data_IF_953424499107
#
_entry.id   IF_953424499107
#
_cell.length_a   1.000
_cell.length_b   1.000
_cell.length_c   1.000
_cell.angle_alpha   90.00
_cell.angle_beta   90.00
_cell.angle_gamma   90.00
#
_symmetry.space_group_name_H-M   'P 1'
#
loop_
_entity.id
_entity.type
_entity.pdbx_description
1 polymer ?
#
# COMPACT_ATOMS: atom_id res chain seq x y z
N UNK A 1 -17.71 6.75 -3.54
CA UNK A 1 -17.76 7.79 -2.09
C UNK A 1 -17.04 8.70 -2.12
N UNK A 2 -15.33 8.68 -1.80
CA UNK A 2 -14.82 9.91 -1.86
C UNK A 2 -14.63 10.87 -2.79
N UNK A 3 -15.08 10.21 -4.14
CA UNK A 3 -15.03 11.15 -5.31
C UNK A 3 -16.03 12.31 -5.28
N UNK A 4 -16.95 12.19 -5.02
CA UNK A 4 -18.32 13.48 -4.93
C UNK A 4 -18.13 14.35 -4.21
N UNK A 5 -17.84 14.25 -2.40
CA UNK A 5 -17.73 15.22 -1.83
C UNK A 5 -16.28 16.25 -2.43
N UNK A 6 -15.70 15.38 -3.37
CA UNK A 6 -14.09 16.33 -4.15
C UNK A 6 -14.64 16.92 -5.07
N UNK A 7 -15.72 16.91 -5.90
CA UNK A 7 -16.19 17.47 -6.85
C UNK A 7 -15.71 16.47 -8.11
N UNK A 8 -15.13 15.47 -8.06
CA UNK A 8 -14.91 14.26 -8.78
C UNK A 8 -15.90 13.44 -9.30
N UNK A 9 -15.96 12.65 -9.82
CA UNK A 9 -16.17 10.90 -10.47
C UNK A 9 -16.02 10.00 -9.38
N UNK A 10 -16.62 8.91 -9.17
CA UNK A 10 -16.06 7.84 -8.98
C UNK A 10 -15.44 6.99 -10.41
N UNK A 11 -15.71 7.77 -11.43
CA UNK A 11 -14.84 6.99 -12.59
C UNK A 11 -13.17 7.63 -12.65
N UNK A 12 -13.35 8.94 -11.56
CA UNK A 12 -11.84 9.03 -11.66
C UNK A 12 -11.06 8.48 -10.33
N UNK A 13 -11.52 7.66 -9.39
CA UNK A 13 -10.64 7.02 -8.38
C UNK A 13 -10.41 5.91 -9.23
N UNK A 14 -8.87 5.30 -8.55
CA UNK A 14 -8.28 4.10 -8.95
C UNK A 14 -7.33 3.67 -7.93
N UNK A 15 -7.81 2.43 -7.39
CA UNK A 15 -7.06 1.65 -6.68
C UNK A 15 -6.28 0.39 -6.65
N UNK A 16 -5.03 0.39 -6.39
CA UNK A 16 -4.68 -0.43 -6.36
C UNK A 16 -3.87 -1.44 -5.40
N UNK A 17 -4.62 -2.37 -5.02
CA UNK A 17 -4.36 -2.97 -3.81
C UNK A 17 -3.37 -4.68 -4.38
N UNK A 18 -1.95 -4.18 -4.66
CA UNK A 18 -1.17 -5.15 -5.30
C UNK A 18 -0.35 -5.65 -4.20
N UNK A 19 -0.73 -5.45 -2.96
CA UNK A 19 0.51 -6.42 -1.84
C UNK A 19 1.79 -5.93 -2.34
N UNK A 20 2.25 -4.83 -2.16
CA UNK A 20 3.69 -4.55 -2.57
C UNK A 20 4.73 -4.83 -1.49
N UNK A 21 4.06 -4.64 -0.17
CA UNK A 21 4.50 -4.78 0.63
C UNK A 21 5.30 -5.87 1.10
N UNK A 22 4.95 -7.36 0.09
CA UNK A 22 4.90 -8.96 0.89
C UNK A 22 5.22 -9.81 -0.56
N UNK A 23 6.18 -10.61 -0.54
CA UNK A 23 6.71 -11.54 -1.26
C UNK A 23 7.34 -11.01 -2.62
N UNK A 24 7.38 -11.57 -3.43
CA UNK A 24 8.13 -11.54 -4.69
C UNK A 24 7.77 -9.72 -5.36
N UNK A 25 8.53 -9.46 -5.80
CA UNK A 25 8.73 -7.92 -6.57
C UNK A 25 9.21 -7.25 -7.93
N UNK A 26 10.13 -8.83 -7.93
CA UNK A 26 11.31 -8.47 -8.92
C UNK A 26 11.15 -8.18 -10.13
N UNK A 27 9.50 -8.73 -10.62
CA UNK A 27 9.36 -8.51 -11.77
C UNK A 27 8.39 -7.32 -12.02
N UNK A 28 7.08 -6.67 -12.78
CA UNK A 28 6.97 -5.89 -12.67
C UNK A 28 4.95 -6.49 -11.67
N UNK A 29 4.69 -5.34 -11.00
CA UNK A 29 3.53 -5.51 -9.99
C UNK A 29 2.22 -6.05 -10.72
N UNK A 30 1.71 -5.93 -11.89
CA UNK A 30 0.87 -6.38 -12.80
C UNK A 30 1.11 -7.45 -13.74
N UNK A 31 2.39 -8.77 -13.51
CA UNK A 31 2.55 -9.49 -14.14
C UNK A 31 2.06 -10.80 -13.22
N UNK A 32 2.55 -12.01 -14.32
CA UNK A 32 1.97 -13.34 -13.76
C UNK A 32 2.33 -13.80 -12.34
N UNK A 33 4.01 -13.39 -12.51
CA UNK A 33 4.90 -13.92 -11.06
C UNK A 33 3.89 -12.75 -9.69
N UNK A 34 3.29 -11.72 -9.58
CA UNK A 34 2.77 -11.14 -9.07
C UNK A 34 1.63 -11.72 -8.37
N UNK A 35 0.66 -12.68 -9.53
CA UNK A 35 -0.61 -13.09 -9.53
C UNK A 35 0.01 -13.92 -8.19
N UNK A 36 0.80 -14.69 -8.63
CA UNK A 36 1.12 -15.99 -7.71
C UNK A 36 1.21 -15.70 -6.51
N UNK A 37 1.75 -14.96 -6.58
CA UNK A 37 2.00 -14.57 -4.95
C UNK A 37 0.90 -14.17 -4.37
N UNK A 38 0.27 -13.20 -4.47
CA UNK A 38 -1.20 -12.81 -4.21
C UNK A 38 -1.81 -13.89 -3.61
N UNK A 39 -1.89 -15.23 -4.76
CA UNK A 39 -2.99 -16.22 -4.38
C UNK A 39 -2.78 -17.20 -3.62
N UNK A 40 -1.52 -17.16 -3.27
CA UNK A 40 -0.65 -17.79 -2.10
C UNK A 40 -1.08 -17.31 -0.95
N UNK A 41 -1.14 -15.73 -0.70
CA UNK A 41 -1.18 -14.71 0.44
C UNK A 41 -2.85 -14.97 0.28
N UNK A 42 -3.85 -15.13 -0.46
CA UNK A 42 -5.35 -15.65 -0.54
C UNK A 42 -5.39 -16.57 -0.30
N UNK A 43 -4.60 -17.80 -0.21
CA UNK A 43 -5.15 -18.96 -0.35
C UNK A 43 -6.22 -19.69 1.10
N UNK A 44 -6.32 -18.66 2.27
CA UNK A 44 -6.94 -19.48 3.11
C UNK A 44 -8.85 -18.47 2.82
N UNK A 45 -9.03 -17.72 2.11
CA UNK A 45 -9.79 -17.30 1.77
C UNK A 45 -10.32 -17.91 0.40
N UNK A 46 -11.45 -18.33 0.77
CA UNK A 46 -13.07 -18.46 0.02
C UNK A 46 -12.93 -17.75 -1.40
N UNK A 47 -12.40 -18.60 -2.37
CA UNK A 47 -12.54 -17.98 -3.61
C UNK A 47 -11.44 -16.71 -3.76
N UNK A 48 -10.23 -16.80 -3.07
CA UNK A 48 -9.02 -16.04 -3.06
C UNK A 48 -8.85 -16.03 -4.02
N UNK A 49 -8.21 -17.24 -5.45
CA UNK A 49 -8.09 -17.02 -6.45
C UNK A 49 -8.60 -16.14 -8.00
N UNK A 50 -10.11 -16.56 -7.47
CA UNK A 50 -10.86 -15.73 -8.71
C UNK A 50 -10.65 -13.82 -8.10
N UNK A 51 -10.92 -13.85 -7.16
CA UNK A 51 -10.74 -12.81 -6.70
C UNK A 51 -9.50 -11.98 -6.68
N UNK A 52 -8.11 -12.59 -6.85
CA UNK A 52 -7.15 -11.97 -7.38
C UNK A 52 -6.94 -11.60 -8.82
N UNK A 53 -7.74 -12.69 -9.60
CA UNK A 53 -7.25 -12.72 -10.97
C UNK A 53 -8.37 -11.20 -11.70
N UNK A 54 -9.38 -11.16 -10.74
CA UNK A 54 -10.48 -9.88 -11.54
C UNK A 54 -9.61 -8.76 -10.39
N UNK A 55 -9.05 -8.72 -9.75
CA UNK A 55 -8.48 -7.79 -8.93
C UNK A 55 -7.15 -7.15 -10.15
N UNK A 56 -6.06 -8.06 -10.38
CA UNK A 56 -5.17 -7.71 -10.99
C UNK A 56 -5.44 -7.51 -12.41
N UNK A 57 -6.72 -7.97 -12.93
CA UNK A 57 -7.11 -7.22 -14.60
C UNK A 57 -7.86 -5.98 -14.43
N UNK A 58 -8.62 -6.05 -13.35
CA UNK A 58 -9.11 -4.26 -12.77
C UNK A 58 -8.13 -3.24 -13.26
N UNK A 59 -6.99 -3.73 -12.22
CA UNK A 59 -5.45 -2.84 -11.63
C UNK A 59 -5.16 -2.53 -13.28
N UNK A 60 -4.65 -3.61 -14.11
CA UNK A 60 -3.95 -3.65 -15.60
C UNK A 60 -4.84 -2.65 -16.14
N UNK A 61 -6.19 -2.71 -16.44
CA UNK A 61 -7.43 -1.67 -17.19
C UNK A 61 -7.35 -0.28 -16.68
N UNK A 62 -7.21 -0.14 -15.09
CA UNK A 62 -6.99 1.21 -14.55
C UNK A 62 -5.85 2.22 -14.75
N UNK A 63 -4.64 1.20 -14.78
CA UNK A 63 -3.45 1.46 -14.89
C UNK A 63 -3.19 1.96 -16.34
N UNK A 64 -3.64 1.52 -17.29
CA UNK A 64 -3.12 2.01 -18.74
C UNK A 64 -4.44 3.09 -18.73
N UNK A 65 -5.54 3.47 -18.56
CA UNK A 65 -6.37 4.71 -18.25
C UNK A 65 -5.76 5.68 -17.86
N UNK A 66 -5.15 5.35 -16.36
CA UNK A 66 -4.07 6.40 -16.09
C UNK A 66 -3.47 7.32 -16.65
N UNK A 67 -2.46 6.22 -16.98
CA UNK A 67 -1.55 6.58 -18.12
C UNK A 67 -1.91 7.07 -19.18
N UNK A 68 -2.89 6.91 -19.71
CA UNK A 68 -3.32 7.46 -20.76
C UNK A 68 -3.51 8.99 -20.84
N UNK A 69 -4.59 9.04 -19.63
CA UNK A 69 -4.89 10.70 -19.29
C UNK A 69 -3.83 11.33 -18.63
N UNK A 70 -2.83 11.02 -18.24
CA UNK A 70 -1.72 11.53 -18.02
C UNK A 70 -0.56 11.89 -19.34
N UNK A 71 -0.98 10.87 -20.51
CA UNK A 71 -0.23 11.56 -21.47
C UNK A 71 -0.59 12.57 -21.63
N UNK A 72 -1.92 12.76 -21.63
CA UNK A 72 -2.85 14.08 -22.18
C UNK A 72 -2.86 15.43 -21.47
N UNK A 73 -1.56 15.05 -20.37
CA UNK A 73 -1.23 15.83 -19.42
C UNK A 73 -2.24 16.35 -18.51
N UNK A 74 -3.20 15.33 -18.05
CA UNK A 74 -4.18 15.12 -17.10
C UNK A 74 -3.29 15.26 -15.77
N UNK A 75 -3.54 15.65 -14.50
CA UNK A 75 -2.70 15.51 -13.47
C UNK A 75 -3.08 14.15 -12.50
N UNK A 76 -2.56 13.80 -11.84
CA UNK A 76 -2.99 12.85 -11.02
C UNK A 76 -2.65 13.01 -9.59
N UNK A 77 -4.03 12.86 -8.64
CA UNK A 77 -3.53 12.87 -7.04
C UNK A 77 -3.30 11.76 -6.21
N UNK A 78 -2.42 11.26 -5.56
CA UNK A 78 -2.09 10.27 -4.87
C UNK A 78 -2.00 10.42 -3.83
N UNK A 79 -2.98 9.59 -2.90
CA UNK A 79 -3.00 9.56 -1.56
C UNK A 79 -2.39 8.36 -1.23
N UNK A 80 -1.32 8.73 0.16
CA UNK A 80 -0.64 8.01 0.73
C UNK A 80 -0.23 8.40 2.43
N UNK A 81 -0.06 7.38 2.94
CA UNK A 81 0.59 7.33 4.25
C UNK A 81 1.96 6.81 4.71
N UNK A 82 2.18 6.48 5.44
CA UNK A 82 3.63 5.89 6.17
C UNK A 82 3.07 4.41 6.44
N UNK A 83 2.26 3.73 5.83
CA UNK A 83 1.70 2.43 5.83
C UNK A 83 3.28 2.08 4.35
N UNK A 84 3.50 0.70 5.29
CA UNK A 84 4.18 -0.19 3.65
C UNK A 84 3.66 -0.31 2.45
N UNK A 85 2.54 -1.14 2.66
CA UNK A 85 1.66 -0.74 1.24
C UNK A 85 1.61 0.34 0.56
N UNK A 86 1.24 1.35 1.35
CA UNK A 86 0.92 2.42 0.34
C UNK A 86 1.75 3.54 0.18
N UNK A 87 3.08 3.39 0.84
CA UNK A 87 4.69 3.43 0.29
C UNK A 87 4.97 2.73 -0.70
N UNK A 88 5.22 1.59 -0.71
CA UNK A 88 4.86 0.15 -2.13
C UNK A 88 4.24 1.23 -3.32
N UNK A 89 3.20 1.39 -3.10
CA UNK A 89 2.02 1.41 -4.44
C UNK A 89 2.18 2.87 -4.64
N UNK A 90 3.37 3.94 -4.22
CA UNK A 90 3.43 5.14 -4.41
C UNK A 90 4.85 5.25 -5.12
N UNK A 91 5.67 4.19 -4.61
CA UNK A 91 6.55 3.94 -5.17
C UNK A 91 7.11 3.53 -6.21
N UNK A 92 6.09 2.19 -6.80
CA UNK A 92 5.84 1.49 -8.03
C UNK A 92 5.13 2.24 -9.02
N UNK A 93 4.34 3.20 -8.53
CA UNK A 93 3.63 4.18 -9.30
C UNK A 93 4.51 5.09 -10.08
N UNK A 94 5.32 5.52 -9.11
CA UNK A 94 5.88 6.73 -9.67
C UNK A 94 7.35 5.81 -10.01
N UNK A 95 7.51 4.96 -10.17
CA UNK A 95 8.56 3.94 -11.16
C UNK A 95 8.29 3.56 -12.86
N UNK A 96 6.71 3.88 -12.81
CA UNK A 96 6.43 3.09 -14.22
C UNK A 96 6.14 4.59 -14.70
N UNK A 97 6.37 6.03 -14.44
CA UNK A 97 6.13 7.16 -14.52
C UNK A 97 7.62 7.11 -15.82
N UNK A 98 8.25 6.75 -15.26
CA UNK A 98 10.07 6.78 -15.74
C UNK A 98 10.16 6.55 -17.15
N UNK A 99 9.42 5.37 -18.25
CA UNK A 99 9.60 5.60 -19.32
C UNK A 99 8.97 6.70 -20.01
N UNK A 100 7.72 7.38 -19.53
CA UNK A 100 7.14 8.13 -19.90
C UNK A 100 8.10 9.79 -20.03
N UNK A 101 8.58 9.63 -18.75
CA UNK A 101 9.15 10.90 -18.84
C UNK A 101 10.22 11.07 -19.65
N UNK A 102 10.74 10.00 -20.63
CA UNK A 102 11.49 9.84 -21.76
C UNK A 102 11.27 10.85 -22.78
N UNK A 103 9.97 10.77 -23.29
CA UNK A 103 8.92 11.87 -23.78
C UNK A 103 8.19 12.54 -23.49
N UNK A 104 8.01 12.80 -22.37
CA UNK A 104 7.30 14.32 -21.68
C UNK A 104 7.93 14.88 -20.36
N UNK A 105 9.31 15.21 -20.50
CA UNK A 105 9.89 15.49 -19.42
C UNK A 105 9.25 16.35 -18.06
N UNK A 106 7.95 16.12 -18.65
CA UNK A 106 7.32 17.07 -17.69
C UNK A 106 6.21 15.98 -16.68
N UNK A 107 6.12 15.09 -16.94
CA UNK A 107 5.40 13.73 -16.26
C UNK A 107 5.04 13.88 -14.84
N UNK A 108 6.27 14.43 -14.10
CA UNK A 108 6.05 14.08 -12.73
C UNK A 108 5.91 15.79 -11.57
N UNK A 109 5.76 16.85 -12.74
CA UNK A 109 4.88 17.73 -12.21
C UNK A 109 3.11 18.00 -12.75
N UNK A 110 3.21 16.79 -13.20
CA UNK A 110 1.57 16.50 -12.97
C UNK A 110 0.82 15.48 -11.94
N UNK A 111 1.84 15.19 -10.64
CA UNK A 111 2.01 14.23 -9.90
C UNK A 111 1.41 15.26 -8.78
N UNK A 112 0.55 15.33 -7.79
CA UNK A 112 0.13 15.82 -6.88
C UNK A 112 0.21 14.42 -5.04
N UNK A 113 0.43 15.07 -4.74
CA UNK A 113 0.54 14.08 -3.09
C UNK A 113 -0.33 14.94 -2.20
N UNK A 114 -1.18 13.82 -1.44
CA UNK A 114 -1.84 13.72 0.23
C UNK A 114 -1.60 12.81 0.70
N UNK A 115 -0.74 13.62 1.60
CA UNK A 115 -0.23 12.75 2.52
C UNK A 115 -0.90 12.71 3.94
N UNK A 116 -1.45 11.21 4.15
CA UNK A 116 -2.01 11.21 5.91
C UNK A 116 -0.77 11.66 7.15
N UNK A 117 -1.65 12.43 7.77
CA UNK A 117 -0.92 12.84 9.00
C UNK A 117 -0.86 11.55 9.76
N UNK A 118 0.36 11.32 10.60
CA UNK A 118 0.05 9.92 11.58
C UNK A 118 -0.61 10.01 12.74
N UNK A 119 -0.98 11.51 13.22
CA UNK A 119 -1.60 11.74 14.08
C UNK A 119 -2.34 12.70 14.21
N UNK A 120 -3.74 12.77 14.79
CA UNK A 120 -4.05 14.67 14.41
C UNK A 120 -4.86 14.78 15.92
N UNK A 121 -5.16 16.27 16.25
CA UNK A 121 -5.96 16.41 17.59
C UNK A 121 -7.35 16.41 16.95
N UNK A 122 -8.41 16.12 17.75
CA UNK A 122 -9.77 15.81 17.21
C UNK A 122 -10.27 17.08 17.99
N UNK A 123 -11.96 17.29 17.80
CA UNK A 123 -12.72 18.46 18.27
C UNK A 123 -12.71 18.32 19.87
N UNK A 124 -12.31 16.98 20.64
CA UNK A 124 -11.83 17.36 22.00
C UNK A 124 -10.88 17.65 22.39
N UNK A 125 -9.94 17.81 21.50
CA UNK A 125 -8.03 17.90 22.18
C UNK A 125 -7.69 16.37 22.13
N UNK A 126 -7.91 15.60 21.90
CA UNK A 126 -7.19 14.01 22.18
C UNK A 126 -6.56 13.85 20.71
N UNK A 127 -5.11 13.24 20.97
CA UNK A 127 -4.57 12.74 19.94
C UNK A 127 -5.10 11.52 19.41
N UNK A 128 -5.53 11.33 18.24
CA UNK A 128 -5.87 10.67 17.60
C UNK A 128 -4.72 9.99 16.04
N UNK A 129 -4.55 8.50 16.47
CA UNK A 129 -3.49 8.06 15.23
C UNK A 129 -4.01 7.75 14.31
N UNK A 130 -3.96 8.21 13.08
CA UNK A 130 -3.90 7.31 11.82
C UNK A 130 -3.03 6.35 11.35
N UNK A 131 -3.17 5.34 10.97
CA UNK A 131 -2.12 4.32 10.41
C UNK A 131 -2.16 4.54 8.70
N UNK A 132 -3.35 4.30 8.51
CA UNK A 132 -3.71 4.32 6.58
C UNK A 132 -5.31 5.15 6.19
N UNK A 133 -5.27 5.05 5.12
CA UNK A 133 -6.59 5.62 4.74
C UNK A 133 -7.73 5.06 4.91
N UNK A 134 -7.06 3.34 4.71
CA UNK A 134 -8.52 2.40 5.30
C UNK A 134 -8.83 3.24 6.73
N UNK A 135 -8.36 3.97 7.35
CA UNK A 135 -8.58 4.66 8.87
C UNK A 135 -10.01 5.64 8.45
N UNK A 136 -9.91 6.10 7.58
CA UNK A 136 -10.36 7.35 7.18
C UNK A 136 -11.90 6.99 6.58
N UNK A 137 -13.39 7.06 7.55
CA UNK A 137 -14.12 6.98 6.54
C UNK A 137 -14.37 7.63 5.13
N UNK A 138 -15.29 6.69 4.56
CA UNK A 138 -15.88 7.13 3.28
C UNK A 138 -16.44 8.69 3.53
N UNK A 139 -16.50 9.61 2.85
CA UNK A 139 -17.14 11.09 3.03
C UNK A 139 -15.72 12.06 3.61
N UNK A 140 -14.94 11.44 4.55
CA UNK A 140 -14.41 12.29 5.56
C UNK A 140 -13.24 12.63 4.84
N UNK A 141 -12.65 12.27 3.61
CA UNK A 141 -11.40 12.74 2.77
C UNK A 141 -11.22 14.20 2.54
N UNK A 142 -12.25 14.73 2.35
CA UNK A 142 -12.56 16.25 1.83
C UNK A 142 -11.60 17.21 2.56
N UNK A 143 -11.61 17.24 3.77
CA UNK A 143 -10.76 18.60 4.59
C UNK A 143 -8.77 18.28 4.55
N UNK A 144 -8.68 16.74 4.21
CA UNK A 144 -7.25 16.83 3.25
C UNK A 144 -6.80 17.09 2.84
N UNK A 145 -7.50 17.68 1.46
CA UNK A 145 -7.10 18.40 0.35
C UNK A 145 -6.66 19.42 0.71
N UNK A 146 -6.84 20.31 1.79
CA UNK A 146 -6.25 21.06 2.35
C UNK A 146 -4.14 21.30 2.49
N UNK A 147 -4.03 19.43 2.69
CA UNK A 147 -2.69 19.17 2.83
C UNK A 147 -1.97 19.08 1.39
N UNK A 148 -3.00 18.90 -0.12
CA UNK A 148 -2.29 18.40 -1.56
C UNK A 148 -1.68 19.65 -1.26
N UNK A 149 -0.01 18.56 -2.42
CA UNK A 149 1.08 19.79 -2.67
C UNK A 149 1.72 19.01 -4.20
N UNK A 150 1.98 19.43 -5.10
CA UNK A 150 2.43 19.05 -5.83
C UNK A 150 4.21 18.53 -5.64
N UNK A 151 4.31 17.47 -6.07
CA UNK A 151 5.24 16.45 -5.48
C UNK A 151 6.93 17.12 -6.69
N UNK A 152 8.16 17.28 -5.81
CA UNK A 152 9.19 17.74 -6.53
C UNK A 152 9.75 16.67 -7.70
N UNK A 153 10.00 16.82 -8.90
CA UNK A 153 10.87 16.27 -9.73
C UNK A 153 11.81 15.01 -9.14
N UNK A 154 12.43 15.68 -8.44
CA UNK A 154 13.43 15.17 -7.33
C UNK A 154 12.56 14.18 -6.66
N UNK A 155 12.05 14.15 -5.99
CA UNK A 155 11.68 13.03 -4.74
C UNK A 155 10.83 11.96 -5.67
N UNK A 156 10.25 12.26 -6.82
CA UNK A 156 9.28 11.57 -7.59
C UNK A 156 10.71 10.20 -8.58
N UNK A 157 11.54 10.78 -8.91
CA UNK A 157 12.86 10.42 -9.32
C UNK A 157 13.67 9.37 -8.43
N UNK A 158 13.33 9.69 -7.02
CA UNK A 158 14.21 9.19 -5.96
C UNK A 158 13.49 8.11 -5.19
N UNK A 159 11.78 8.02 -5.27
CA UNK A 159 11.09 7.16 -5.25
C UNK A 159 11.01 6.18 -6.05
N UNK A 160 11.54 6.40 -7.71
CA UNK A 160 11.04 5.35 -8.07
C UNK A 160 13.04 4.86 -8.94
N UNK A 161 13.58 5.27 -8.46
CA UNK A 161 15.28 4.88 -8.38
C UNK A 161 14.95 4.02 -7.26
N UNK A 162 14.24 4.19 -5.80
CA UNK A 162 14.63 3.18 -4.86
C UNK A 162 13.84 2.15 -4.84
N UNK A 163 12.51 2.41 -5.60
CA UNK A 163 12.07 0.85 -6.23
C UNK A 163 12.46 0.01 -6.65
N UNK A 164 13.72 0.47 -7.49
CA UNK A 164 14.41 -0.23 -8.44
C UNK A 164 15.09 -1.12 -7.41
N UNK A 165 15.51 -0.42 -6.54
CA UNK A 165 16.62 -1.09 -5.82
C UNK A 165 16.13 -2.08 -4.48
N UNK A 166 14.55 -1.61 -4.10
CA UNK A 166 13.54 -2.72 -3.61
C UNK A 166 13.62 -4.01 -4.46
N UNK A 167 12.94 -3.98 -5.57
CA UNK A 167 12.60 -4.93 -6.50
C UNK A 167 14.63 -5.77 -6.43
N UNK A 168 15.15 -5.31 -6.96
CA UNK A 168 16.63 -5.89 -7.03
C UNK A 168 17.39 -6.54 -6.14
N UNK A 169 17.05 -5.36 -4.77
CA UNK A 169 17.08 -6.67 -3.19
C UNK A 169 16.13 -7.92 -2.77
N UNK A 170 14.67 -7.57 -3.30
CA UNK A 170 13.59 -8.34 -3.61
C UNK A 170 13.74 -9.51 -2.21
N UNK A 171 13.58 -8.36 -1.05
CA UNK A 171 13.22 -9.31 0.24
C UNK A 171 11.66 -9.82 -0.23
N UNK A 172 11.66 -10.47 1.32
CA UNK A 172 10.39 -11.23 1.39
C UNK A 172 9.29 -10.38 1.74
N UNK A 173 10.06 -9.30 2.53
CA UNK A 173 9.02 -7.74 3.04
C UNK A 173 9.49 -6.45 2.94
N UNK A 174 8.51 -5.65 2.61
CA UNK A 174 9.27 -4.21 2.86
C UNK A 174 8.79 -3.71 4.17
N UNK A 175 9.33 -3.16 4.99
CA UNK A 175 8.61 -2.70 6.03
C UNK A 175 8.89 -0.78 5.99
N UNK A 176 8.45 0.09 6.88
CA UNK A 176 8.43 1.64 7.23
C UNK A 176 9.42 1.75 8.52
N UNK A 177 10.61 1.79 8.64
CA UNK A 177 11.48 2.37 9.80
C UNK A 177 11.91 3.38 9.33
N UNK A 178 11.61 4.46 10.72
CA UNK A 178 12.22 5.31 10.48
C UNK A 178 11.57 6.67 9.51
N UNK A 179 10.19 5.95 9.40
CA UNK A 179 9.73 6.97 7.66
C UNK A 179 10.29 6.25 6.79
N UNK A 180 11.43 5.80 6.13
CA UNK A 180 11.61 4.96 5.45
C UNK A 180 11.25 3.75 4.85
N UNK A 181 11.00 3.56 3.57
CA UNK A 181 10.45 2.44 2.88
C UNK A 181 11.72 1.68 2.78
N UNK A 182 11.93 0.08 3.77
CA UNK A 182 13.07 -0.53 3.15
C UNK A 182 12.50 -2.29 2.87
N UNK A 183 13.92 -3.15 2.34
CA UNK A 183 13.87 -4.52 2.57
C UNK A 183 13.96 -4.76 4.01
N UNK A 184 13.23 -6.26 4.19
CA UNK A 184 13.20 -6.60 5.50
C UNK A 184 13.04 -8.17 5.71
N UNK A 185 13.58 -8.82 6.67
CA UNK A 185 13.31 -10.37 6.18
C UNK A 185 12.05 -10.31 7.09
N UNK A 186 11.30 -11.82 6.44
CA UNK A 186 9.98 -12.15 6.45
C UNK A 186 9.67 -12.66 8.18
N UNK A 187 10.92 -12.55 8.94
CA UNK A 187 11.08 -12.77 10.48
C UNK A 187 10.97 -11.13 11.24
N UNK A 188 10.91 -10.06 10.45
CA UNK A 188 11.02 -8.50 11.22
C UNK A 188 9.74 -8.90 12.49
N UNK A 189 8.98 -9.02 12.38
CA UNK A 189 7.68 -9.00 13.03
C UNK A 189 7.77 -10.36 13.98
N UNK A 190 8.28 -11.32 13.93
CA UNK A 190 7.80 -12.62 14.68
C UNK A 190 7.89 -12.44 15.99
N UNK A 191 8.80 -11.50 16.68
CA UNK A 191 9.12 -11.47 17.87
C UNK A 191 7.79 -11.00 18.81
N UNK A 192 6.85 -10.26 18.40
CA UNK A 192 5.38 -10.09 18.67
C UNK A 192 4.70 -10.84 18.46
N UNK A 193 4.55 -11.48 16.72
CA UNK A 193 3.72 -12.88 16.85
C UNK A 193 3.70 -13.79 17.75
N UNK A 194 4.68 -14.00 18.19
CA UNK A 194 5.31 -15.07 19.37
C UNK A 194 4.57 -14.70 20.28
N UNK A 195 4.46 -13.74 20.76
CA UNK A 195 4.55 -12.82 22.63
C UNK A 195 2.77 -13.39 22.39
N UNK A 196 1.95 -12.63 21.18
CA UNK A 196 0.51 -13.35 21.61
C UNK A 196 0.55 -14.64 21.14
N UNK A 197 0.76 -15.37 20.60
CA UNK A 197 0.70 -16.78 21.10
C UNK A 197 0.88 -17.53 21.85
N UNK A 198 2.12 -17.03 22.82
CA UNK A 198 2.83 -17.53 24.33
C UNK A 198 1.49 -16.95 25.27
N UNK A 199 1.01 -16.06 24.94
CA UNK A 199 -0.17 -15.87 26.29
C UNK A 199 -1.43 -16.41 25.81
N UNK A 200 -1.66 -17.18 24.98
CA UNK A 200 -2.98 -17.95 24.46
C UNK A 200 -2.71 -19.15 25.53
N UNK A 201 -3.89 -20.27 25.50
CA UNK A 201 -3.44 -22.10 26.13
C UNK A 201 -3.38 -22.75 24.86
N UNK A 202 -3.41 -24.06 24.71
CA UNK A 202 -2.85 -24.96 24.16
C UNK A 202 -3.53 -24.94 22.93
N UNK A 203 -5.07 -24.35 23.11
CA UNK A 203 -5.79 -24.39 21.70
C UNK A 203 -6.23 -23.14 21.92
N UNK A 204 -5.99 -22.24 20.50
CA UNK A 204 -7.03 -20.77 20.30
C UNK A 204 -6.89 -20.58 18.82
N UNK A 205 -8.11 -19.73 19.20
CA UNK A 205 -8.69 -19.31 17.28
C UNK A 205 -7.34 -18.45 16.65
N UNK A 206 -6.88 -18.92 15.50
CA UNK A 206 -5.94 -18.02 15.36
C UNK A 206 -6.42 -16.45 14.75
N UNK A 207 -7.48 -16.32 14.77
CA UNK A 207 -8.30 -14.89 14.52
C UNK A 207 -7.72 -13.76 15.44
N UNK A 208 -8.25 -14.48 16.53
CA UNK A 208 -7.49 -13.70 18.06
C UNK A 208 -6.35 -13.29 18.18
N UNK A 209 -5.26 -14.21 18.23
CA UNK A 209 -3.96 -13.84 17.90
C UNK A 209 -3.69 -13.22 16.87
N UNK A 210 -4.39 -12.78 15.75
CA UNK A 210 -4.00 -11.86 14.52
C UNK A 210 -5.06 -10.62 14.97
N UNK A 211 -5.73 -10.40 16.00
CA UNK A 211 -6.56 -9.05 15.83
C UNK A 211 -5.94 -8.84 16.90
N UNK A 212 -5.46 -9.02 17.92
CA UNK A 212 -4.25 -8.27 18.92
C UNK A 212 -2.84 -8.08 18.03
N UNK A 213 -1.92 -9.04 17.42
CA UNK A 213 -0.80 -8.50 16.82
C UNK A 213 -1.08 -7.20 16.27
N UNK A 214 -2.35 -6.98 15.27
CA UNK A 214 -2.58 -5.90 14.84
C UNK A 214 -2.86 -4.87 15.30
N UNK A 215 -4.24 -4.78 16.17
CA UNK A 215 -4.61 -3.73 17.11
C UNK A 215 -4.09 -3.47 18.11
N UNK A 216 -2.78 -4.12 18.48
CA UNK A 216 -1.89 -3.58 19.50
C UNK A 216 -0.57 -3.16 19.22
N UNK A 217 0.72 -3.50 17.99
CA UNK A 217 1.75 -3.42 17.44
C UNK A 217 1.44 -2.53 16.70
N UNK A 218 0.32 -2.38 15.29
CA UNK A 218 0.57 -1.52 14.49
C UNK A 218 1.77 -1.27 13.67
N UNK A 219 2.22 -2.24 13.41
CA UNK A 219 3.01 -2.81 12.41
C UNK A 219 3.33 -2.52 10.90
N UNK A 220 1.95 -1.86 10.50
CA UNK A 220 1.75 -1.96 9.10
C UNK A 220 2.07 -3.06 7.95
N UNK A 221 1.81 -4.32 8.89
CA UNK A 221 0.97 -5.49 8.40
C UNK A 221 -0.22 -5.90 8.23
N UNK A 222 -0.81 -6.84 7.08
CA UNK A 222 -2.34 -7.68 7.10
C UNK A 222 -2.33 -8.82 7.86
N UNK A 223 -3.60 -8.97 8.12
CA UNK A 223 -3.62 -9.73 8.55
C UNK A 223 -3.39 -11.62 8.31
N UNK A 224 -3.39 -10.88 6.43
CA UNK A 224 -2.85 -12.18 5.80
C UNK A 224 -1.72 -12.67 6.22
N UNK A 225 -0.40 -11.17 6.24
CA UNK A 225 0.96 -11.29 6.49
C UNK A 225 0.69 -12.65 8.21
N UNK A 226 0.34 -11.63 9.37
CA UNK A 226 -0.01 -12.59 10.15
C UNK A 226 -0.14 -14.04 10.14
N UNK A 227 -1.51 -14.77 9.74
CA UNK A 227 -1.59 -15.87 9.49
C UNK A 227 -0.90 -16.73 8.82
N UNK A 228 -0.11 -16.35 7.55
CA UNK A 228 1.04 -16.82 7.38
C UNK A 228 1.67 -17.17 8.46
N UNK A 229 2.15 -16.29 9.00
CA UNK A 229 3.34 -16.25 9.97
C UNK A 229 3.14 -17.54 10.89
N UNK A 230 2.05 -17.30 11.51
CA UNK A 230 1.37 -18.02 11.96
C UNK A 230 1.16 -19.67 12.19
N UNK A 231 0.87 -20.15 10.59
CA UNK A 231 1.07 -21.02 10.33
C UNK A 231 2.48 -21.71 10.01
N UNK A 232 3.33 -20.81 10.08
CA UNK A 232 4.88 -21.81 10.06
C UNK A 232 5.60 -21.87 11.30
N UNK A 233 5.09 -20.70 12.49
CA UNK A 233 5.37 -21.18 13.93
C UNK A 233 4.90 -22.04 14.61
N UNK A 234 3.53 -22.84 14.30
CA UNK A 234 2.70 -23.88 14.88
C UNK A 234 2.65 -25.32 13.98
#
# INVERSE_FOLDING_TARGET
EAATPLGGSPADVFSFSLGLSMGDISEGALCPQRQEVLEQLFACYPQGQESVSEMLQRAREDFKTVCSRMAKSESVRIWYSNQPEEMCGLYWFLAQLKPMALFQKQIYEQVHLVVLPSWEVDDQGNIVRKNSWGDIAPGEWHPYLSLEKQAPSAFCMGCAAHWRNLQEENAPLRAVLNGQLVSAPETLYDTFIHREIDAEQEEFPEARVIGRVLGKYQLGIGDMWVAARIQQMV
#
